data_IF_742161653082
#
_entry.id   IF_742161653082
#
_cell.length_a   1.000
_cell.length_b   1.000
_cell.length_c   1.000
_cell.angle_alpha   90.00
_cell.angle_beta   90.00
_cell.angle_gamma   90.00
#
_symmetry.space_group_name_H-M   'P 1'
#
loop_
_entity.id
_entity.type
_entity.pdbx_description
1 polymer ?
#
# COMPACT_ATOMS: atom_id res chain seq x y z
N UNK A 1 43.95 -11.24 5.60
CA UNK A 1 43.72 -10.15 6.09
C UNK A 1 43.95 -8.75 5.23
N UNK A 2 42.96 -8.18 4.29
CA UNK A 2 43.14 -7.16 3.51
C UNK A 2 43.00 -5.79 4.85
N UNK A 3 44.21 -4.79 4.64
CA UNK A 3 43.77 -3.58 5.49
C UNK A 3 42.45 -2.76 4.70
N UNK A 4 41.96 -2.38 5.24
CA UNK A 4 40.55 -1.92 4.55
C UNK A 4 41.02 0.20 4.58
N UNK A 5 41.56 0.06 3.65
CA UNK A 5 42.33 1.77 3.60
C UNK A 5 40.74 2.78 3.19
N UNK A 6 40.66 3.23 3.78
CA UNK A 6 39.44 4.43 4.28
C UNK A 6 40.27 5.70 3.67
N UNK A 7 40.52 6.41 2.55
CA UNK A 7 40.64 7.79 2.31
C UNK A 7 40.24 8.71 2.73
N UNK A 8 40.99 9.86 3.58
CA UNK A 8 40.27 10.80 4.06
C UNK A 8 39.54 11.71 3.12
N UNK A 9 39.81 11.97 1.69
CA UNK A 9 38.49 12.53 0.42
C UNK A 9 38.09 11.25 0.16
N UNK A 10 36.81 10.78 0.71
CA UNK A 10 36.27 9.56 0.04
C UNK A 10 35.46 10.10 -1.64
N UNK A 11 34.70 11.39 -1.58
CA UNK A 11 34.33 11.87 -2.32
C UNK A 11 35.17 12.68 -3.45
N UNK A 12 36.13 12.89 -3.54
CA UNK A 12 37.61 13.46 -4.27
C UNK A 12 37.74 11.67 -5.35
N UNK A 13 38.03 10.72 -3.79
CA UNK A 13 38.81 9.34 -4.51
C UNK A 13 37.11 8.57 -5.29
N UNK A 14 35.99 8.73 -4.79
CA UNK A 14 35.33 8.59 -5.66
C UNK A 14 34.75 8.93 -7.00
N UNK A 15 35.25 10.52 -7.14
CA UNK A 15 34.80 11.22 -7.74
C UNK A 15 36.10 11.23 -9.87
N UNK A 16 37.36 10.39 -8.73
CA UNK A 16 38.31 10.06 -9.49
C UNK A 16 38.58 8.76 -10.46
N UNK A 17 37.67 7.90 -9.42
CA UNK A 17 37.36 6.11 -9.71
C UNK A 17 36.62 6.28 -10.87
N UNK A 18 35.76 7.38 -10.73
CA UNK A 18 34.34 7.28 -11.72
C UNK A 18 34.49 7.95 -12.89
N UNK A 19 35.77 9.05 -13.02
CA UNK A 19 36.32 10.14 -14.71
C UNK A 19 37.76 8.78 -15.01
N UNK A 20 38.37 8.36 -14.20
CA UNK A 20 38.80 7.31 -15.28
C UNK A 20 38.56 6.04 -15.57
N UNK A 21 37.06 5.40 -14.71
CA UNK A 21 36.66 4.43 -15.64
C UNK A 21 36.17 5.12 -16.91
N UNK A 22 35.26 5.92 -16.58
CA UNK A 22 34.27 6.54 -17.89
C UNK A 22 35.74 7.12 -19.15
N UNK A 23 36.70 7.39 -18.70
CA UNK A 23 37.95 7.80 -19.78
C UNK A 23 38.03 6.31 -20.59
N UNK A 24 38.38 5.26 -19.89
CA UNK A 24 38.73 4.07 -20.10
C UNK A 24 37.93 3.25 -20.54
N UNK A 25 36.57 3.14 -20.75
CA UNK A 25 35.40 2.48 -21.17
C UNK A 25 34.92 3.69 -22.54
N UNK A 26 34.75 4.69 -22.50
CA UNK A 26 34.43 5.68 -23.03
C UNK A 26 35.70 5.79 -24.76
N UNK A 27 36.94 5.86 -24.45
CA UNK A 27 38.11 6.34 -24.40
C UNK A 27 38.48 5.11 -25.24
N UNK A 28 38.86 3.99 -24.65
CA UNK A 28 39.85 2.68 -24.96
C UNK A 28 38.91 2.04 -25.53
N UNK A 29 37.64 1.80 -24.95
CA UNK A 29 36.33 0.81 -25.16
C UNK A 29 37.22 -0.54 -24.05
N UNK A 30 38.06 -0.25 -22.84
CA UNK A 30 38.40 -0.91 -21.81
C UNK A 30 37.47 -1.08 -20.09
N UNK A 31 37.09 -1.98 -20.06
CA UNK A 31 36.37 -1.93 -18.56
C UNK A 31 37.50 -2.86 -17.95
N UNK A 32 38.38 -1.70 -16.97
CA UNK A 32 39.00 -2.09 -16.64
C UNK A 32 38.76 -3.02 -14.65
N UNK A 33 37.19 -2.50 -14.48
CA UNK A 33 36.32 -3.05 -13.22
C UNK A 33 35.35 -3.59 -14.24
N UNK A 34 35.60 -5.30 -14.15
CA UNK A 34 34.01 -5.78 -14.70
C UNK A 34 32.78 -5.60 -13.03
N UNK A 35 32.08 -5.29 -13.43
CA UNK A 35 31.01 -5.58 -12.60
C UNK A 35 30.46 -6.54 -12.41
N UNK A 36 30.39 -7.38 -11.07
CA UNK A 36 29.24 -8.05 -10.61
C UNK A 36 28.16 -8.39 -10.14
N UNK A 37 27.66 -9.34 -9.83
CA UNK A 37 26.22 -9.38 -9.10
C UNK A 37 27.50 -10.24 -7.63
N UNK A 38 26.61 -8.69 -6.66
CA UNK A 38 26.96 -9.04 -5.38
C UNK A 38 26.71 -9.85 -4.32
N UNK A 39 24.91 -10.00 -5.25
CA UNK A 39 24.14 -11.30 -4.53
C UNK A 39 23.44 -12.27 -5.57
N UNK A 40 22.73 -13.72 -5.43
CA UNK A 40 22.51 -14.27 -5.80
C UNK A 40 20.72 -13.19 -5.97
N UNK A 41 20.02 -13.54 -7.74
CA UNK A 41 18.83 -13.16 -7.75
C UNK A 41 18.20 -14.89 -7.78
N UNK A 42 17.19 -14.65 -7.30
CA UNK A 42 16.49 -16.12 -6.95
C UNK A 42 14.99 -15.90 -7.13
N UNK A 43 14.31 -17.29 -8.01
CA UNK A 43 12.66 -16.75 -7.46
C UNK A 43 12.42 -18.15 -6.30
N UNK A 44 11.22 -17.59 -5.58
CA UNK A 44 10.40 -18.95 -4.93
C UNK A 44 9.48 -19.28 -5.58
N UNK A 45 9.39 -20.86 -5.27
CA UNK A 45 9.19 -21.96 -5.89
C UNK A 45 7.92 -22.14 -5.23
N UNK A 46 7.50 -23.38 -5.40
CA UNK A 46 6.22 -24.33 -4.23
C UNK A 46 7.18 -24.43 -3.68
N UNK A 47 6.65 -24.50 -2.04
CA UNK A 47 7.04 -24.86 -0.74
C UNK A 47 7.41 -23.65 -0.29
N UNK A 48 7.77 -22.47 -1.05
CA UNK A 48 8.71 -21.32 -0.32
C UNK A 48 9.72 -22.04 -0.25
N UNK A 49 10.53 -22.70 -1.39
CA UNK A 49 11.38 -22.95 -1.72
C UNK A 49 12.56 -22.17 -2.55
N UNK A 50 13.56 -21.43 -2.20
CA UNK A 50 14.75 -20.40 -3.15
C UNK A 50 15.30 -21.63 -4.15
N UNK A 51 15.41 -20.65 -5.94
CA UNK A 51 15.94 -21.13 -6.50
C UNK A 51 16.90 -20.20 -7.14
N UNK A 52 18.33 -20.14 -7.04
CA UNK A 52 19.20 -19.49 -7.78
C UNK A 52 18.98 -18.62 -9.07
N UNK A 53 18.47 -17.89 -9.73
CA UNK A 53 18.13 -17.66 -11.32
C UNK A 53 19.73 -17.24 -11.76
N UNK A 54 20.22 -16.56 -10.68
CA UNK A 54 21.04 -15.90 -11.13
C UNK A 54 22.37 -15.68 -10.01
N UNK A 55 23.57 -16.47 -9.84
CA UNK A 55 24.36 -16.84 -9.06
C UNK A 55 25.02 -15.08 -8.76
N UNK A 56 25.40 -15.13 -7.14
CA UNK A 56 25.96 -14.09 -6.97
C UNK A 56 27.76 -14.21 -7.50
N UNK A 57 28.31 -13.23 -8.05
CA UNK A 57 29.92 -12.86 -9.14
C UNK A 57 29.41 -13.09 -10.36
N UNK A 58 28.22 -13.22 -11.02
CA UNK A 58 27.99 -13.09 -12.70
C UNK A 58 28.27 -11.68 -12.58
N UNK A 59 29.32 -11.79 -13.84
CA UNK A 59 29.74 -10.52 -14.37
C UNK A 59 28.60 -9.80 -14.99
N UNK A 60 28.75 -8.48 -14.83
CA UNK A 60 27.63 -7.55 -15.81
C UNK A 60 28.16 -6.43 -16.89
N UNK A 61 27.66 -6.57 -18.10
CA UNK A 61 26.81 -7.45 -18.45
C UNK A 61 26.82 -8.95 -18.74
N UNK A 62 25.16 -9.62 -18.42
CA UNK A 62 25.05 -11.16 -18.79
C UNK A 62 24.53 -11.56 -19.66
N UNK A 63 25.40 -12.33 -20.43
CA UNK A 63 24.46 -13.51 -21.44
C UNK A 63 23.20 -13.84 -20.86
N UNK A 64 22.22 -13.70 -21.80
CA UNK A 64 21.07 -14.52 -21.35
C UNK A 64 20.63 -15.51 -21.07
N UNK A 65 20.30 -15.45 -19.95
CA UNK A 65 20.01 -16.92 -18.86
C UNK A 65 18.89 -17.86 -19.22
N UNK A 66 18.86 -19.30 -19.60
CA UNK A 66 17.22 -19.55 -20.15
C UNK A 66 16.96 -20.55 -18.73
N UNK A 67 16.06 -20.41 -18.24
CA UNK A 67 15.54 -21.75 -16.83
C UNK A 67 14.04 -22.14 -17.84
N UNK A 68 14.48 -23.42 -17.83
CA UNK A 68 13.35 -24.46 -18.16
C UNK A 68 12.65 -25.38 -17.61
N UNK A 69 13.62 -25.52 -16.39
CA UNK A 69 13.07 -26.71 -15.63
C UNK A 69 11.57 -26.18 -14.63
N UNK A 70 11.23 -24.81 -14.92
CA UNK A 70 9.89 -24.62 -13.96
C UNK A 70 8.69 -25.05 -14.66
N UNK A 71 7.43 -25.86 -14.27
CA UNK A 71 6.20 -26.06 -14.04
C UNK A 71 5.64 -25.59 -13.41
N UNK A 72 4.29 -25.68 -14.06
CA UNK A 72 2.99 -25.13 -13.11
C UNK A 72 2.72 -26.10 -12.49
N UNK A 73 2.29 -25.91 -10.81
CA UNK A 73 2.14 -27.04 -9.29
C UNK A 73 0.58 -27.51 -9.53
N UNK A 74 -0.41 -27.32 -10.09
CA UNK A 74 -1.41 -27.50 -10.30
C UNK A 74 -2.71 -27.16 -11.51
N UNK A 75 -3.15 -28.24 -11.50
CA UNK A 75 -4.22 -28.15 -12.92
C UNK A 75 -5.05 -27.00 -12.41
N UNK A 76 -5.65 -26.26 -13.96
CA UNK A 76 -6.12 -25.17 -13.57
C UNK A 76 -6.04 -24.06 -13.33
N UNK A 77 -4.53 -23.89 -13.26
CA UNK A 77 -3.54 -22.95 -12.35
C UNK A 77 -4.34 -21.25 -13.30
N UNK A 78 -5.21 -20.70 -12.48
CA UNK A 78 -5.48 -19.07 -13.85
C UNK A 78 -4.21 -18.46 -13.37
N UNK A 79 -2.92 -18.33 -12.27
CA UNK A 79 -2.22 -17.65 -12.06
C UNK A 79 -0.67 -18.08 -11.67
N UNK A 80 0.24 -18.15 -12.60
CA UNK A 80 1.45 -18.24 -12.12
C UNK A 80 2.35 -17.24 -11.43
N UNK A 81 2.45 -17.49 -10.07
CA UNK A 81 3.11 -16.30 -9.31
C UNK A 81 4.66 -16.54 -8.70
N UNK A 82 5.79 -16.12 -9.22
CA UNK A 82 7.48 -16.15 -9.55
C UNK A 82 7.84 -14.91 -8.22
N UNK A 83 7.83 -14.93 -6.94
CA UNK A 83 8.68 -13.81 -6.44
C UNK A 83 9.86 -13.74 -6.78
N UNK A 84 10.12 -12.85 -7.27
CA UNK A 84 11.63 -12.46 -7.33
C UNK A 84 12.12 -11.64 -6.53
N UNK A 85 13.21 -12.73 -5.56
CA UNK A 85 14.07 -11.77 -4.65
C UNK A 85 15.70 -11.81 -5.10
N UNK A 86 16.35 -10.84 -4.17
CA UNK A 86 18.02 -10.92 -4.40
C UNK A 86 18.85 -11.13 -2.95
N UNK A 87 19.43 -11.68 -3.01
CA UNK A 87 20.38 -12.35 -1.58
C UNK A 87 19.27 -13.15 -0.97
N UNK A 88 18.44 -13.00 -0.68
CA UNK A 88 17.40 -13.55 0.18
C UNK A 88 16.13 -13.84 -0.19
N UNK A 89 15.55 -14.53 0.84
CA UNK A 89 13.57 -14.93 0.50
C UNK A 89 13.03 -13.48 1.00
N UNK A 90 13.69 -12.90 1.87
CA UNK A 90 12.71 -11.80 2.29
C UNK A 90 12.82 -10.70 1.85
N UNK A 91 13.75 -10.47 1.14
CA UNK A 91 14.53 -9.64 -0.24
C UNK A 91 13.63 -9.54 -1.73
N UNK A 92 12.51 -8.81 -1.69
CA UNK A 92 11.43 -9.31 -2.36
C UNK A 92 11.47 -8.04 -3.26
N UNK A 93 12.13 -7.93 -4.43
CA UNK A 93 12.43 -7.29 -5.94
C UNK A 93 10.59 -6.86 -6.28
N UNK A 94 10.29 -8.03 -7.20
CA UNK A 94 8.71 -7.96 -7.45
C UNK A 94 8.09 -9.51 -7.20
N UNK A 95 6.65 -9.59 -7.50
CA UNK A 95 6.23 -10.54 -7.75
C UNK A 95 5.53 -11.17 -9.18
N UNK A 96 6.81 -11.67 -9.82
CA UNK A 96 5.70 -11.92 -11.67
C UNK A 96 4.68 -12.43 -11.43
N UNK A 97 3.97 -11.94 -12.30
CA UNK A 97 2.62 -12.97 -12.44
C UNK A 97 2.45 -12.94 -13.79
N UNK A 98 1.93 -14.69 -14.92
CA UNK A 98 1.92 -14.71 -15.50
C UNK A 98 0.02 -15.61 -15.63
N UNK A 99 -0.87 -14.64 -16.33
CA UNK A 99 -2.17 -14.97 -16.20
C UNK A 99 -2.68 -15.37 -17.72
N UNK A 100 -3.37 -16.61 -16.98
CA UNK A 100 -3.86 -17.57 -18.20
C UNK A 100 -5.18 -16.94 -19.36
N UNK A 101 -5.12 -17.09 -19.89
CA UNK A 101 -5.81 -16.64 -21.17
C UNK A 101 -6.65 -17.87 -21.63
N UNK A 102 -6.85 -18.87 -21.18
CA UNK A 102 -7.78 -20.13 -20.94
C UNK A 102 -8.65 -20.08 -19.60
N UNK A 103 -9.75 -20.47 -20.08
CA UNK A 103 -10.68 -20.59 -19.29
C UNK A 103 -10.77 -21.28 -18.34
N UNK A 104 -10.37 -22.37 -18.26
CA UNK A 104 -9.79 -23.58 -17.57
C UNK A 104 -8.34 -23.45 -16.58
N UNK A 105 -7.34 -21.99 -17.00
CA UNK A 105 -6.20 -21.78 -16.54
C UNK A 105 -5.65 -22.88 -17.08
N UNK A 106 -3.92 -23.09 -16.57
CA UNK A 106 -2.81 -23.72 -17.09
C UNK A 106 -2.80 -25.18 -16.54
N UNK A 107 -2.84 -26.11 -17.54
CA UNK A 107 -3.13 -27.68 -17.02
C UNK A 107 -1.72 -27.76 -16.02
N UNK A 108 -1.68 -29.16 -15.01
CA UNK A 108 -0.42 -29.53 -14.23
C UNK A 108 0.75 -29.59 -15.18
N UNK A 109 1.64 -29.26 -14.69
CA UNK A 109 3.09 -30.03 -15.46
C UNK A 109 3.65 -28.70 -17.01
N UNK A 110 2.84 -27.52 -16.96
CA UNK A 110 2.87 -26.75 -18.41
C UNK A 110 4.40 -26.12 -17.85
N UNK A 111 5.38 -26.11 -19.12
CA UNK A 111 6.40 -25.52 -18.78
C UNK A 111 6.53 -24.09 -18.73
N UNK A 112 7.03 -23.47 -17.80
CA UNK A 112 7.14 -21.89 -17.58
C UNK A 112 9.10 -21.92 -18.07
N UNK A 113 8.96 -20.76 -19.28
CA UNK A 113 10.41 -20.54 -19.62
C UNK A 113 10.72 -18.99 -19.13
N UNK A 114 11.83 -18.76 -18.14
CA UNK A 114 12.16 -17.70 -17.95
C UNK A 114 13.59 -17.40 -18.70
N UNK A 115 13.61 -16.08 -19.52
CA UNK A 115 14.43 -15.68 -19.73
C UNK A 115 15.13 -14.54 -19.41
N UNK A 116 16.32 -14.39 -19.22
CA UNK A 116 16.76 -13.50 -17.52
C UNK A 116 18.36 -12.80 -18.34
N UNK A 117 18.18 -11.59 -18.13
CA UNK A 117 19.76 -10.88 -18.15
C UNK A 117 20.19 -9.21 -17.33
N UNK A 118 21.22 -9.28 -17.52
CA UNK A 118 21.63 -8.29 -16.67
C UNK A 118 22.52 -7.06 -17.69
N UNK A 119 21.38 -6.02 -18.75
CA UNK A 119 22.19 -5.02 -19.59
C UNK A 119 23.52 -4.68 -18.90
N UNK A 120 24.21 -3.52 -19.39
CA UNK A 120 25.07 -2.55 -19.60
C UNK A 120 24.83 -1.52 -18.00
N UNK A 121 23.78 -1.23 -18.00
CA UNK A 121 22.96 -0.19 -17.54
C UNK A 121 22.89 -0.99 -15.96
N UNK A 122 23.21 -2.12 -15.81
CA UNK A 122 22.83 -2.94 -14.30
C UNK A 122 21.42 -3.28 -14.31
N UNK A 123 20.57 -3.09 -15.17
CA UNK A 123 19.00 -2.82 -15.22
C UNK A 123 18.76 -5.01 -15.73
N UNK A 124 17.83 -5.62 -14.60
CA UNK A 124 17.37 -7.11 -14.41
C UNK A 124 16.37 -7.07 -15.69
N UNK A 125 16.36 -7.97 -16.70
CA UNK A 125 15.36 -8.02 -17.55
C UNK A 125 14.92 -9.58 -17.50
N UNK A 126 13.65 -9.52 -16.92
CA UNK A 126 13.03 -11.06 -17.39
C UNK A 126 11.65 -11.11 -18.42
N UNK A 127 11.81 -11.71 -19.16
CA UNK A 127 10.76 -12.69 -19.75
C UNK A 127 10.30 -13.85 -19.35
N UNK A 128 8.98 -13.74 -19.20
CA UNK A 128 8.16 -15.62 -18.87
C UNK A 128 7.19 -15.38 -20.02
N UNK A 129 7.10 -17.04 -20.22
CA UNK A 129 6.32 -17.49 -20.92
C UNK A 129 5.66 -18.79 -20.23
N UNK A 130 4.22 -18.78 -20.55
CA UNK A 130 3.64 -20.48 -19.98
C UNK A 130 2.64 -20.71 -21.14
N UNK A 131 2.78 -21.66 -22.07
CA UNK A 131 1.53 -21.78 -23.04
C UNK A 131 1.29 -20.80 -23.85
N UNK A 132 2.35 -20.18 -24.60
CA UNK A 132 2.11 -19.06 -25.37
C UNK A 132 1.96 -17.64 -24.96
N UNK A 133 1.40 -17.62 -23.71
CA UNK A 133 1.33 -16.25 -22.56
C UNK A 133 2.52 -15.88 -22.28
N UNK A 134 2.43 -14.71 -22.66
CA UNK A 134 3.79 -13.80 -22.16
C UNK A 134 4.09 -12.80 -21.11
N UNK A 135 4.60 -12.49 -19.91
CA UNK A 135 4.93 -11.57 -19.29
C UNK A 135 6.14 -10.62 -19.29
N UNK A 136 5.99 -9.33 -19.99
CA UNK A 136 6.87 -9.00 -19.84
C UNK A 136 7.22 -8.10 -18.68
N UNK A 137 8.46 -8.22 -17.85
CA UNK A 137 8.94 -7.16 -16.44
C UNK A 137 9.59 -5.74 -17.00
N UNK A 138 8.73 -4.86 -16.88
CA UNK A 138 10.10 -3.54 -16.95
C UNK A 138 11.46 -3.42 -16.39
N UNK A 139 12.19 -3.08 -17.08
CA UNK A 139 13.73 -3.46 -16.57
C UNK A 139 13.90 -2.90 -15.32
N UNK A 140 14.15 -3.41 -14.09
CA UNK A 140 14.68 -3.19 -12.59
C UNK A 140 15.79 -3.04 -12.39
N UNK A 141 15.88 -2.55 -11.39
CA UNK A 141 17.51 -2.28 -10.82
C UNK A 141 17.15 -3.40 -9.71
N UNK A 142 18.41 -4.56 -9.74
CA UNK A 142 18.63 -5.31 -8.83
C UNK A 142 19.35 -4.84 -7.45
N UNK A 143 19.92 -3.89 -7.54
CA UNK A 143 20.43 -3.08 -7.07
C UNK A 143 19.89 -2.09 -5.34
N UNK A 144 18.95 -1.53 -6.13
CA UNK A 144 17.69 -0.59 -5.17
C UNK A 144 16.96 -1.33 -4.18
N UNK A 145 17.42 -2.28 -3.58
CA UNK A 145 16.79 -3.41 -2.61
C UNK A 145 15.99 -2.46 -1.39
N UNK A 146 14.90 -2.69 -1.49
CA UNK A 146 14.32 -2.51 0.22
C UNK A 146 13.93 -3.98 0.76
N UNK A 147 14.28 -3.72 1.62
CA UNK A 147 13.70 -5.47 2.91
C UNK A 147 12.67 -5.19 2.81
N UNK A 148 11.41 -5.96 2.32
CA UNK A 148 9.83 -5.57 3.27
C UNK A 148 10.02 -6.02 4.43
N UNK A 149 9.33 -5.07 4.91
CA UNK A 149 8.81 -5.52 6.33
C UNK A 149 8.07 -6.53 6.46
N UNK A 150 7.55 -7.14 7.55
CA UNK A 150 7.18 -7.77 8.64
C UNK A 150 5.59 -7.59 7.58
N UNK A 151 4.91 -6.61 7.89
CA UNK A 151 3.47 -7.03 7.65
C UNK A 151 3.31 -6.93 6.08
N UNK A 152 4.34 -6.09 5.05
CA UNK A 152 4.38 -6.28 3.81
C UNK A 152 4.25 -7.97 3.40
N UNK A 153 5.78 -8.84 4.47
CA UNK A 153 5.75 -10.60 3.99
C UNK A 153 4.36 -10.94 3.89
N UNK A 154 3.85 -10.74 5.22
CA UNK A 154 2.43 -11.01 5.28
C UNK A 154 1.24 -10.76 5.06
N UNK A 155 1.25 -9.70 4.17
CA UNK A 155 -0.01 -8.83 3.15
C UNK A 155 0.31 -10.03 2.04
N UNK A 156 1.89 -10.58 1.09
CA UNK A 156 2.00 -11.14 0.22
C UNK A 156 1.55 -12.53 0.20
N UNK A 157 1.60 -13.06 1.86
CA UNK A 157 1.23 -14.11 2.15
C UNK A 157 -0.09 -14.81 2.39
N UNK A 158 -0.74 -13.53 2.50
CA UNK A 158 -2.22 -13.75 2.91
C UNK A 158 -3.03 -13.67 1.19
N UNK A 159 -2.28 -12.62 0.64
CA UNK A 159 -2.50 -12.53 -1.16
C UNK A 159 -2.26 -14.37 -1.48
N UNK A 160 -1.62 -14.68 -1.70
CA UNK A 160 -1.22 -15.97 -1.73
C UNK A 160 -2.46 -16.73 -1.42
N UNK A 161 -2.74 -16.70 0.04
CA UNK A 161 -4.03 -18.25 0.70
C UNK A 161 -4.45 -17.87 -0.61
N UNK A 162 -5.60 -16.53 -0.57
CA UNK A 162 -6.48 -15.95 -1.06
C UNK A 162 -6.21 -16.44 -2.69
N UNK A 163 -5.55 -16.59 -3.28
CA UNK A 163 -5.75 -17.16 -4.82
C UNK A 163 -5.49 -18.44 -4.71
N UNK A 164 -4.65 -19.13 -3.77
CA UNK A 164 -4.80 -20.71 -3.42
C UNK A 164 -6.41 -21.40 -3.15
N UNK A 165 -7.23 -20.70 -2.44
CA UNK A 165 -8.03 -20.71 -1.79
C UNK A 165 -9.09 -20.64 -3.01
N UNK A 166 -9.07 -19.63 -3.48
CA UNK A 166 -10.04 -19.37 -5.20
C UNK A 166 -9.74 -20.75 -6.17
N UNK A 167 -8.25 -20.77 -6.34
CA UNK A 167 -8.71 -22.37 -7.43
C UNK A 167 -9.00 -23.37 -7.08
N UNK A 168 -8.95 -23.88 -5.30
CA UNK A 168 -9.37 -24.95 -5.07
C UNK A 168 -10.50 -25.09 -5.00
N UNK A 169 -11.71 -23.95 -4.59
CA UNK A 169 -13.17 -23.23 -4.52
C UNK A 169 -13.89 -22.82 -5.61
N UNK A 170 -13.30 -23.16 -6.88
CA UNK A 170 -13.78 -22.97 -8.28
C UNK A 170 -13.63 -20.93 -8.33
N UNK A 171 -13.18 -20.45 -7.61
CA UNK A 171 -12.51 -19.30 -7.69
C UNK A 171 -13.13 -18.48 -6.79
N UNK A 172 -13.54 -18.26 -5.31
CA UNK A 172 -13.66 -18.13 -4.29
C UNK A 172 -13.11 -18.49 -3.32
N UNK A 173 -12.30 -17.10 -2.70
CA UNK A 173 -11.48 -17.77 -1.67
C UNK A 173 -12.50 -17.67 -0.11
N UNK A 174 -12.06 -18.28 0.61
CA UNK A 174 -13.23 -17.93 2.25
C UNK A 174 -13.70 -16.73 2.74
N UNK A 175 -14.61 -16.67 3.35
CA UNK A 175 -15.19 -15.40 3.87
C UNK A 175 -13.67 -14.77 4.63
N UNK A 176 -13.18 -15.80 5.95
CA UNK A 176 -11.94 -15.57 6.46
C UNK A 176 -10.54 -15.29 5.94
N UNK A 177 -10.52 -15.85 4.84
CA UNK A 177 -9.27 -15.20 4.18
C UNK A 177 -9.53 -14.04 3.45
N UNK A 178 -10.61 -13.61 2.80
CA UNK A 178 -10.85 -12.27 2.75
C UNK A 178 -10.67 -10.85 3.99
N UNK A 179 -11.46 -11.58 4.71
CA UNK A 179 -11.43 -10.94 5.97
C UNK A 179 -9.67 -10.53 6.45
N UNK A 180 -9.02 -11.54 6.19
CA UNK A 180 -7.56 -11.79 6.68
C UNK A 180 -6.46 -10.53 5.61
N UNK A 181 -6.95 -11.04 4.37
CA UNK A 181 -6.03 -10.23 3.17
C UNK A 181 -6.81 -8.77 3.51
N UNK A 182 -7.66 -8.40 3.71
CA UNK A 182 -8.29 -6.75 3.84
C UNK A 182 -7.51 -6.32 5.20
N UNK A 183 -7.43 -6.88 6.04
CA UNK A 183 -6.18 -6.34 7.25
C UNK A 183 -5.01 -6.54 6.75
N UNK A 184 -4.52 -7.21 6.04
CA UNK A 184 -3.15 -7.37 5.65
C UNK A 184 -2.69 -6.08 5.10
N UNK A 185 -3.66 -5.67 4.11
CA UNK A 185 -3.59 -4.51 3.35
C UNK A 185 -4.04 -3.42 3.96
N UNK A 186 -4.76 -3.35 4.59
CA UNK A 186 -4.72 -2.21 6.16
C UNK A 186 -3.41 -1.80 6.76
N UNK A 187 -2.70 -2.91 7.13
CA UNK A 187 -1.72 -2.62 7.88
C UNK A 187 -0.53 -2.36 6.89
N UNK A 188 -0.57 -2.63 5.89
CA UNK A 188 0.67 -1.94 5.32
C UNK A 188 0.06 -0.39 3.98
N UNK A 189 -1.02 0.31 4.27
CA UNK A 189 -1.45 1.53 4.35
C UNK A 189 -2.36 1.50 2.46
N UNK A 190 -2.40 0.22 2.37
CA UNK A 190 -3.05 -0.04 0.79
C UNK A 190 -4.31 0.00 0.88
N UNK A 191 -5.23 1.06 1.15
CA UNK A 191 -6.37 1.10 1.07
C UNK A 191 -6.84 0.47 0.46
N UNK A 192 -6.44 0.74 -1.13
CA UNK A 192 -7.30 0.54 -2.27
C UNK A 192 -7.40 -1.16 -2.53
N UNK A 193 -5.94 -1.80 -2.70
CA UNK A 193 -6.21 -3.22 -2.52
C UNK A 193 -7.29 -3.69 -1.47
N UNK A 194 -7.41 -3.50 0.11
CA UNK A 194 -8.65 -3.18 0.58
C UNK A 194 -10.03 -3.18 0.56
N UNK A 195 -10.27 -1.75 -0.20
CA UNK A 195 -11.44 -1.65 -0.96
C UNK A 195 -11.93 -3.02 -1.75
N UNK A 196 -11.21 -3.13 -2.78
CA UNK A 196 -11.13 -4.40 -3.54
C UNK A 196 -11.76 -5.60 -2.98
N UNK A 197 -10.67 -6.27 -1.75
CA UNK A 197 -11.02 -6.92 -1.18
C UNK A 197 -12.73 -7.13 -0.53
N UNK A 198 -13.15 -6.04 0.44
CA UNK A 198 -14.20 -5.87 0.77
C UNK A 198 -14.69 -5.82 -0.18
N UNK A 199 -14.77 -5.08 -1.26
CA UNK A 199 -15.80 -5.37 -2.48
C UNK A 199 -15.81 -6.78 -3.03
N UNK A 200 -15.30 -7.32 -3.08
CA UNK A 200 -14.86 -9.04 -3.50
C UNK A 200 -16.14 -9.54 -2.24
N UNK A 201 -15.64 -9.13 -1.07
CA UNK A 201 -16.31 -10.07 0.22
C UNK A 201 -17.92 -9.63 0.24
N UNK A 202 -17.98 -8.50 -0.57
CA UNK A 202 -19.12 -7.97 0.06
C UNK A 202 -20.49 -8.61 -1.35
N UNK A 203 -19.88 -8.94 -2.31
CA UNK A 203 -20.37 -9.21 -3.44
C UNK A 203 -20.33 -11.03 -3.05
N UNK A 204 -19.37 -11.69 -2.33
CA UNK A 204 -19.55 -12.94 -2.03
C UNK A 204 -20.82 -13.27 -0.78
N UNK A 205 -20.27 -12.76 0.21
CA UNK A 205 -21.02 -12.21 1.51
C UNK A 205 -21.58 -11.33 2.07
N UNK A 206 -22.61 -10.85 0.92
CA UNK A 206 -23.17 -9.33 1.26
C UNK A 206 -24.06 -9.02 2.68
N UNK A 207 -23.40 -7.95 2.98
CA UNK A 207 -23.37 -7.55 3.89
C UNK A 207 -23.60 -5.51 3.72
N UNK A 208 -24.72 -5.40 3.79
CA UNK A 208 -25.26 -3.58 3.89
C UNK A 208 -24.30 -2.64 4.59
N UNK A 209 -23.92 -3.03 5.74
CA UNK A 209 -22.88 -2.61 6.42
C UNK A 209 -21.81 -2.04 6.07
N UNK A 210 -20.79 -3.13 5.20
CA UNK A 210 -20.05 -3.12 4.57
C UNK A 210 -19.76 -2.02 3.24
N UNK A 211 -20.68 -1.59 2.79
CA UNK A 211 -21.18 -0.72 1.58
C UNK A 211 -20.11 1.10 1.80
N UNK A 212 -20.26 1.28 3.02
CA UNK A 212 -20.09 2.68 3.64
C UNK A 212 -18.81 2.60 4.10
N UNK A 213 -18.16 1.16 4.40
CA UNK A 213 -16.89 1.47 4.79
C UNK A 213 -15.56 1.24 3.76
N UNK A 214 -16.17 0.49 2.57
CA UNK A 214 -15.82 0.08 1.40
C UNK A 214 -15.91 1.44 0.67
N UNK A 215 -16.68 2.59 0.30
CA UNK A 215 -16.80 3.82 0.13
C UNK A 215 -15.81 4.60 0.68
N UNK A 216 -15.58 4.67 2.30
CA UNK A 216 -14.18 4.96 2.87
C UNK A 216 -12.60 4.74 2.29
N UNK A 217 -12.88 3.37 1.94
CA UNK A 217 -11.24 2.72 1.83
C UNK A 217 -11.18 3.39 0.09
N UNK A 218 -12.22 3.55 -0.78
CA UNK A 218 -11.64 3.78 -2.22
C UNK A 218 -11.58 5.68 -1.70
N UNK A 219 -12.59 6.13 -0.90
CA UNK A 219 -11.95 7.70 -0.52
C UNK A 219 -10.63 7.80 0.35
N UNK A 220 -10.00 6.93 0.85
CA UNK A 220 -8.48 6.84 0.94
C UNK A 220 -7.79 7.07 0.05
N UNK A 221 -8.09 5.57 -1.11
CA UNK A 221 -7.02 5.52 -1.96
C UNK A 221 -7.14 6.66 -2.95
N UNK A 222 -8.05 7.82 -2.90
CA UNK A 222 -7.71 8.89 -4.23
C UNK A 222 -9.22 8.40 -4.78
N UNK A 223 -10.08 7.41 -5.03
CA UNK A 223 -10.80 6.51 -6.01
C UNK A 223 -12.03 7.45 -5.66
N UNK A 224 -12.35 8.81 -5.74
CA UNK A 224 -13.57 9.31 -5.56
C UNK A 224 -15.00 9.00 -6.53
N UNK A 225 -14.57 8.38 -7.37
CA UNK A 225 -15.81 7.94 -8.01
C UNK A 225 -16.43 6.65 -7.54
N UNK A 226 -15.71 5.64 -7.39
CA UNK A 226 -16.10 4.59 -7.06
C UNK A 226 -16.73 4.32 -5.41
N UNK A 227 -15.62 5.46 -4.63
CA UNK A 227 -16.13 5.84 -2.90
C UNK A 227 -17.68 6.44 -3.53
N UNK A 228 -18.04 7.39 -4.05
CA UNK A 228 -19.40 8.16 -3.92
C UNK A 228 -20.49 6.99 -4.28
N UNK A 229 -20.28 5.93 -5.64
CA UNK A 229 -21.23 5.16 -5.90
C UNK A 229 -21.16 4.28 -4.75
N UNK A 230 -20.42 3.68 -3.77
CA UNK A 230 -20.50 3.15 -2.61
C UNK A 230 -21.35 3.71 -1.62
N UNK A 231 -21.18 5.15 -1.46
CA UNK A 231 -21.96 6.35 -0.43
C UNK A 231 -23.50 6.14 -1.15
N UNK A 232 -23.62 5.98 -2.11
CA UNK A 232 -25.05 6.09 -2.50
C UNK A 232 -25.68 5.35 -2.37
N UNK A 233 -25.07 3.80 -2.78
CA UNK A 233 -25.93 2.75 -2.20
C UNK A 233 -25.99 2.18 -1.19
N UNK A 234 -25.05 2.80 -0.19
CA UNK A 234 -25.43 3.13 1.17
C UNK A 234 -26.47 3.82 1.58
N UNK A 235 -26.50 4.78 1.58
CA UNK A 235 -27.70 6.41 1.30
C UNK A 235 -29.30 5.07 0.72
N UNK A 236 -29.07 4.68 -0.41
CA UNK A 236 -29.87 3.61 -0.96
C UNK A 236 -30.61 2.86 0.47
N UNK A 237 -30.16 1.89 0.58
CA UNK A 237 -29.98 0.70 1.64
C UNK A 237 -30.51 1.06 3.04
N UNK A 238 -29.76 2.32 3.28
CA UNK A 238 -30.18 2.85 4.72
C UNK A 238 -30.13 4.48 4.72
N UNK A 239 -31.33 5.42 4.06
CA UNK A 239 -31.20 7.15 3.74
C UNK A 239 -31.30 7.73 4.99
N UNK A 240 -30.82 7.04 6.05
CA UNK A 240 -31.03 7.61 7.62
C UNK A 240 -29.83 7.42 8.24
N UNK A 241 -28.52 6.85 7.15
CA UNK A 241 -27.40 6.29 7.41
C UNK A 241 -26.34 8.09 7.57
N UNK A 242 -26.06 8.51 8.81
CA UNK A 242 -25.56 10.09 8.80
C UNK A 242 -24.26 9.92 8.28
N UNK A 243 -23.22 8.92 8.31
CA UNK A 243 -22.02 8.98 7.91
C UNK A 243 -21.95 8.86 6.21
N UNK A 244 -22.87 8.31 6.17
CA UNK A 244 -22.69 7.94 4.34
C UNK A 244 -22.98 9.18 4.09
N UNK A 245 -23.93 9.49 4.35
CA UNK A 245 -24.51 10.95 3.65
C UNK A 245 -23.17 11.75 4.16
N UNK A 246 -22.76 12.09 5.22
CA UNK A 246 -21.40 12.82 5.31
C UNK A 246 -20.17 12.50 4.17
N UNK A 247 -19.92 11.31 4.02
CA UNK A 247 -19.24 11.07 3.39
C UNK A 247 -19.09 10.96 1.97
N UNK A 248 -20.72 10.91 1.46
CA UNK A 248 -20.35 11.44 0.28
C UNK A 248 -20.81 12.51 0.38
N UNK A 249 -20.96 13.98 1.00
CA UNK A 249 -20.48 15.03 0.85
C UNK A 249 -19.45 15.24 1.00
N UNK A 250 -18.45 14.98 1.56
CA UNK A 250 -17.13 15.25 1.86
C UNK A 250 -16.47 14.94 0.65
N UNK A 251 -16.54 13.75 -0.02
CA UNK A 251 -15.87 13.24 -1.52
C UNK A 251 -16.09 13.94 -2.35
N UNK A 252 -17.61 14.70 -2.50
CA UNK A 252 -18.01 15.67 -3.43
C UNK A 252 -17.34 17.14 -3.01
N UNK A 253 -16.83 17.34 -1.91
CA UNK A 253 -16.80 18.72 -1.42
C UNK A 253 -15.73 19.65 -2.35
N UNK A 254 -14.74 18.56 -3.92
CA UNK A 254 -14.23 19.80 -4.56
C UNK A 254 -14.96 18.99 -5.92
N UNK A 255 -15.66 18.58 -5.98
CA UNK A 255 -16.36 17.98 -7.53
C UNK A 255 -17.60 18.22 -8.02
N UNK A 256 -18.56 18.16 -6.83
CA UNK A 256 -19.84 18.67 -6.92
C UNK A 256 -20.44 19.61 -5.55
N UNK A 257 -20.33 20.36 -5.97
CA UNK A 257 -20.68 22.15 -4.55
C UNK A 257 -22.36 21.60 -3.92
N UNK A 258 -22.93 21.34 -5.11
CA UNK A 258 -24.44 21.33 -5.01
C UNK A 258 -24.76 19.83 -4.07
N UNK A 259 -24.07 19.00 -4.40
CA UNK A 259 -24.20 17.16 -3.69
C UNK A 259 -23.74 17.40 -2.71
N UNK A 260 -21.99 18.14 -2.17
CA UNK A 260 -21.39 18.35 -0.91
C UNK A 260 -22.35 18.89 0.15
N UNK A 261 -23.01 20.39 -0.45
CA UNK A 261 -23.93 20.87 0.71
C UNK A 261 -25.02 20.07 0.86
N UNK A 262 -25.85 19.76 0.29
CA UNK A 262 -27.12 18.01 0.33
C UNK A 262 -27.10 17.88 1.34
N UNK A 263 -25.84 16.61 0.96
CA UNK A 263 -25.48 15.38 1.60
C UNK A 263 -24.86 15.76 3.40
N UNK A 264 -23.88 17.11 3.41
CA UNK A 264 -23.31 17.19 4.94
C UNK A 264 -24.83 17.74 5.48
N UNK A 265 -25.72 18.83 5.00
CA UNK A 265 -26.91 19.37 6.06
C UNK A 265 -27.80 17.99 6.29
N UNK A 266 -27.78 16.84 5.34
CA UNK A 266 -28.40 15.68 5.72
C UNK A 266 -28.00 15.02 6.74
N UNK A 267 -26.66 15.17 6.33
CA UNK A 267 -26.11 14.51 8.09
C UNK A 267 -25.75 14.96 9.28
N UNK A 268 -26.35 16.24 9.08
CA UNK A 268 -26.13 17.12 10.17
C UNK A 268 -27.82 16.84 11.06
N UNK A 269 -28.86 17.06 9.42
CA UNK A 269 -29.77 16.72 10.33
C UNK A 269 -30.66 15.47 10.76
N UNK A 270 -30.08 14.13 10.29
CA UNK A 270 -29.72 13.38 10.81
C UNK A 270 -29.54 12.79 12.34
N UNK A 271 -28.01 13.13 12.27
CA UNK A 271 -27.33 13.29 13.69
C UNK A 271 -27.00 15.07 13.95
N UNK A 272 -27.71 15.86 14.67
CA UNK A 272 -26.88 17.17 15.04
C UNK A 272 -25.89 16.84 16.34
N UNK A 273 -25.73 16.00 16.84
CA UNK A 273 -24.17 15.81 17.54
C UNK A 273 -22.94 15.17 16.96
N UNK A 274 -23.68 14.83 15.60
CA UNK A 274 -22.01 14.79 14.68
C UNK A 274 -21.26 15.84 14.35
N UNK A 275 -20.46 16.28 15.45
CA UNK A 275 -19.18 17.07 15.31
C UNK A 275 -18.98 17.79 14.20
N UNK A 276 -18.30 16.64 12.74
CA UNK A 276 -17.16 16.47 12.13
C UNK A 276 -18.82 17.38 11.03
N UNK A 277 -19.76 16.43 10.87
CA UNK A 277 -20.85 17.40 10.11
C UNK A 277 -21.46 18.78 10.26
N UNK A 278 -21.42 18.96 11.77
CA UNK A 278 -21.86 20.34 12.65
C UNK A 278 -20.38 21.26 11.74
N UNK A 279 -19.56 21.03 12.03
CA UNK A 279 -18.30 22.01 11.52
C UNK A 279 -18.48 21.92 9.64
N UNK A 280 -18.83 21.19 8.86
CA UNK A 280 -18.52 21.26 7.58
C UNK A 280 -20.04 21.79 7.17
N UNK A 281 -21.05 21.71 7.99
CA UNK A 281 -21.94 22.57 7.88
C UNK A 281 -21.77 24.15 8.23
N UNK A 282 -21.45 24.27 9.21
CA UNK A 282 -21.06 25.46 9.96
C UNK A 282 -20.13 26.14 8.65
N UNK A 283 -18.71 25.79 7.95
CA UNK A 283 -18.70 26.25 7.02
C UNK A 283 -19.44 26.83 5.70
N UNK A 284 -20.57 25.74 5.45
CA UNK A 284 -21.43 25.85 4.10
C UNK A 284 -21.89 27.37 4.56
N UNK A 285 -22.70 27.21 6.15
CA UNK A 285 -23.58 28.03 6.35
C UNK A 285 -22.75 29.99 6.27
N UNK A 286 -21.47 29.67 6.65
CA UNK A 286 -20.33 30.84 6.42
C UNK A 286 -19.87 31.29 4.61
N UNK A 287 -20.01 30.02 4.57
CA UNK A 287 -19.73 30.39 2.78
C UNK A 287 -21.13 31.19 2.16
N UNK A 288 -21.96 31.27 2.75
CA UNK A 288 -23.49 31.93 2.46
C UNK A 288 -23.84 33.15 3.16
N UNK A 289 -22.56 33.70 3.84
CA UNK A 289 -22.73 34.87 4.64
C UNK A 289 -24.19 34.63 6.04
N UNK A 290 -24.07 33.47 6.27
CA UNK A 290 -25.19 33.15 7.13
C UNK A 290 -23.83 33.28 8.96
N UNK A 291 -23.52 34.11 8.81
CA UNK A 291 -22.64 34.22 9.96
C UNK A 291 -23.10 33.68 11.37
N UNK A 292 -24.41 34.29 11.81
CA UNK A 292 -24.78 33.90 13.16
C UNK A 292 -25.05 32.32 13.29
N UNK A 293 -25.24 31.71 12.18
CA UNK A 293 -25.69 29.80 12.31
C UNK A 293 -24.55 29.51 12.09
N UNK A 294 -23.21 29.85 11.20
CA UNK A 294 -22.31 29.27 11.29
C UNK A 294 -21.71 29.41 12.58
N UNK A 295 -21.35 30.26 13.28
CA UNK A 295 -20.73 30.60 14.50
C UNK A 295 -21.53 29.62 15.68
N UNK A 296 -22.87 29.42 16.00
CA UNK A 296 -23.74 29.00 16.88
C UNK A 296 -22.82 27.26 16.37
N UNK A 297 -23.03 26.22 15.02
CA UNK A 297 -22.60 25.53 14.94
C UNK A 297 -20.89 25.29 15.49
N UNK A 298 -20.30 26.15 15.06
CA UNK A 298 -19.08 25.61 15.63
C UNK A 298 -18.84 26.09 17.23
N UNK A 299 -19.32 26.75 17.78
CA UNK A 299 -19.45 27.22 19.32
C UNK A 299 -19.84 25.23 19.67
N UNK A 300 -20.79 24.97 19.08
CA UNK A 300 -21.10 23.38 19.44
C UNK A 300 -20.10 22.33 19.67
N UNK A 301 -19.56 22.23 18.28
CA UNK A 301 -19.01 20.92 18.03
C UNK A 301 -18.00 21.71 18.80
N UNK A 302 -16.95 22.71 19.10
CA UNK A 302 -15.71 23.25 19.93
C UNK A 302 -16.15 22.62 21.42
N UNK A 303 -16.97 22.90 22.00
CA UNK A 303 -17.61 22.75 22.89
C UNK A 303 -17.73 21.54 23.69
N UNK A 304 -18.17 20.78 22.54
CA UNK A 304 -18.69 19.52 23.07
C UNK A 304 -17.37 18.30 22.83
N UNK A 305 -16.46 18.82 21.46
CA UNK A 305 -14.97 18.21 21.10
C UNK A 305 -14.07 18.20 22.32
N UNK A 306 -13.95 19.94 22.68
CA UNK A 306 -13.01 20.55 23.55
C UNK A 306 -13.43 19.76 24.77
N UNK A 307 -14.41 19.58 25.84
CA UNK A 307 -14.96 18.68 26.61
C UNK A 307 -14.26 17.01 26.32
N UNK A 308 -14.41 16.86 25.47
CA UNK A 308 -14.04 15.36 25.36
C UNK A 308 -12.34 15.09 25.40
N UNK A 309 -11.86 15.96 24.65
CA UNK A 309 -10.12 16.15 24.90
C UNK A 309 -9.83 16.47 26.00
N UNK A 310 -10.61 17.14 26.94
CA UNK A 310 -10.25 17.66 28.44
C UNK A 310 -10.52 16.38 29.37
N UNK A 311 -11.40 15.83 28.75
CA UNK A 311 -11.33 14.27 30.01
C UNK A 311 -10.68 12.76 29.43
N UNK A 312 -9.82 13.29 28.00
CA UNK A 312 -9.06 12.37 27.04
C UNK A 312 -9.76 10.74 26.89
N UNK A 313 -11.18 11.57 26.29
CA UNK A 313 -11.67 10.31 25.72
C UNK A 313 -11.48 11.03 23.78
N UNK A 314 -11.26 11.63 23.72
CA UNK A 314 -10.96 11.75 22.04
C UNK A 314 -9.66 11.72 21.74
N UNK A 315 -9.49 10.59 21.48
CA UNK A 315 -7.93 9.80 21.71
C UNK A 315 -7.05 9.80 20.10
N UNK A 316 -8.10 9.68 19.22
CA UNK A 316 -7.24 9.92 17.72
C UNK A 316 -6.60 10.93 16.88
N UNK A 317 -5.69 11.35 16.36
CA UNK A 317 -4.98 12.52 15.87
C UNK A 317 -6.07 12.77 14.54
N UNK A 318 -6.78 12.49 13.87
CA UNK A 318 -7.84 12.58 13.07
C UNK A 318 -9.03 13.51 13.59
N UNK A 319 -9.59 13.06 14.49
CA UNK A 319 -10.76 13.72 15.67
C UNK A 319 -9.86 14.88 16.25
N UNK A 320 -9.04 15.08 16.96
CA UNK A 320 -7.88 16.23 17.31
C UNK A 320 -7.61 16.99 16.15
N UNK A 321 -7.99 17.01 15.26
CA UNK A 321 -7.23 17.47 14.24
C UNK A 321 -8.96 18.63 13.84
N UNK A 322 -10.10 17.97 13.68
CA UNK A 322 -11.29 18.60 13.60
C UNK A 322 -11.42 19.46 14.69
N UNK A 323 -11.01 19.09 15.65
CA UNK A 323 -11.27 19.97 16.96
C UNK A 323 -10.37 21.00 17.06
N UNK A 324 -9.31 20.76 16.47
CA UNK A 324 -8.33 22.12 15.98
C UNK A 324 -8.29 22.93 15.06
N UNK A 325 -8.88 22.35 13.93
CA UNK A 325 -9.82 23.14 12.88
C UNK A 325 -10.94 24.11 13.08
N UNK A 326 -11.97 23.44 14.08
CA UNK A 326 -13.01 24.51 14.51
C UNK A 326 -12.73 25.23 15.20
N UNK A 327 -11.33 25.29 16.37
CA UNK A 327 -10.83 26.22 17.39
C UNK A 327 -10.42 27.62 16.55
N UNK A 328 -10.18 27.15 15.23
CA UNK A 328 -9.24 28.68 14.28
C UNK A 328 -10.33 28.96 13.43
N UNK A 329 -11.77 28.62 13.60
CA UNK A 329 -12.68 28.88 12.71
C UNK A 329 -13.45 30.29 14.12
N UNK A 330 -12.89 29.69 15.05
CA UNK A 330 -13.11 30.75 16.44
C UNK A 330 -12.31 31.38 17.02
N UNK A 331 -11.13 31.61 16.04
CA UNK A 331 -10.06 32.04 16.57
C UNK A 331 -9.31 31.89 17.88
N UNK A 332 -9.96 30.86 18.06
CA UNK A 332 -9.11 29.81 19.45
C UNK A 332 -7.64 29.32 18.99
N UNK A 333 -6.98 30.08 18.49
CA UNK A 333 -5.56 30.00 18.41
C UNK A 333 -4.53 28.81 19.15
N UNK A 334 -4.53 29.61 20.52
CA UNK A 334 -3.71 28.99 21.48
C UNK A 334 -3.84 27.80 21.76
N UNK A 335 -5.34 27.05 21.71
CA UNK A 335 -6.12 25.73 21.84
C UNK A 335 -6.27 25.03 20.61
N UNK A 336 -5.80 25.63 19.36
CA UNK A 336 -5.79 24.95 18.25
C UNK A 336 -4.34 24.64 18.19
N UNK A 337 -3.22 25.27 18.68
CA UNK A 337 -1.69 24.75 18.57
C UNK A 337 -1.17 23.51 19.20
N UNK A 338 -2.35 23.91 20.99
CA UNK A 338 -2.11 22.29 21.99
C UNK A 338 -2.81 21.41 21.37
N UNK A 339 -3.77 21.70 20.88
CA UNK A 339 -4.90 20.19 20.34
C UNK A 339 -3.49 19.62 18.71
N UNK A 340 -2.98 20.45 18.35
CA UNK A 340 -2.26 20.13 17.53
C UNK A 340 -1.01 19.13 17.73
N UNK A 341 -0.55 19.55 18.78
CA UNK A 341 0.79 18.93 19.52
C UNK A 341 0.72 17.86 19.71
N UNK A 342 -0.95 17.68 20.48
CA UNK A 342 -1.27 16.38 21.40
C UNK A 342 -1.33 15.25 20.25
N UNK A 343 -1.94 15.77 18.70
CA UNK A 343 -2.27 14.78 17.58
C UNK A 343 -1.35 14.52 17.35
N UNK A 344 -0.32 15.45 17.06
CA UNK A 344 1.41 14.91 16.40
C UNK A 344 2.13 14.04 17.48
N UNK A 345 2.10 13.89 18.74
CA UNK A 345 2.54 13.35 19.59
C UNK A 345 2.04 11.53 19.81
N UNK A 346 0.66 11.82 19.82
CA UNK A 346 -0.13 10.60 19.34
C UNK A 346 0.22 9.78 17.94
N UNK A 347 0.81 10.53 16.53
CA UNK A 347 1.02 9.79 15.79
C UNK A 347 2.37 9.53 16.05
N UNK A 348 3.54 9.87 16.07
CA UNK A 348 4.90 9.95 16.94
C UNK A 348 4.66 8.64 18.11
N UNK A 349 4.17 8.19 19.03
CA UNK A 349 4.13 7.08 19.73
C UNK A 349 3.25 5.85 19.02
N UNK A 350 2.24 6.04 17.75
CA UNK A 350 1.98 4.96 17.18
C UNK A 350 3.11 4.41 16.40
N UNK A 351 3.88 5.34 15.91
CA UNK A 351 4.86 5.33 14.40
C UNK A 351 6.23 4.34 15.98
N UNK A 352 6.66 4.76 16.94
CA UNK A 352 7.75 4.23 18.31
C UNK A 352 6.84 2.96 18.64
N UNK A 353 5.76 3.00 18.96
CA UNK A 353 5.40 1.58 19.26
C UNK A 353 5.36 0.50 18.47
N UNK A 354 5.16 0.74 17.21
CA UNK A 354 5.11 0.21 15.94
C UNK A 354 6.74 -0.46 15.87
N UNK A 355 7.74 0.06 15.65
CA UNK A 355 9.00 0.32 14.96
C UNK A 355 9.62 -0.52 16.47
N UNK A 356 9.27 -0.30 17.95
CA UNK A 356 10.15 -0.82 18.86
C UNK A 356 9.36 -2.53 19.56
N UNK A 357 7.89 -2.23 18.71
CA UNK A 357 7.48 -3.77 18.70
C UNK A 357 8.17 -4.27 17.56
N UNK A 358 8.88 -4.08 16.43
CA UNK A 358 9.15 -4.68 15.34
C UNK A 358 10.47 -5.05 15.91
N UNK A 359 11.62 -3.86 16.42
CA UNK A 359 12.68 -4.41 17.01
C UNK A 359 12.79 -5.53 18.43
N UNK A 360 11.52 -5.40 18.93
CA UNK A 360 11.48 -6.53 19.94
C UNK A 360 11.46 -7.69 19.43
N UNK A 361 10.22 -7.63 18.34
CA UNK A 361 10.47 -9.20 17.95
C UNK A 361 11.50 -9.83 16.94
N UNK A 362 12.24 -8.63 16.21
CA UNK A 362 13.40 -9.05 15.44
C UNK A 362 14.90 -9.67 16.72
N UNK A 363 14.86 -8.88 17.64
CA UNK A 363 15.48 -9.43 18.71
C UNK A 363 15.60 -10.65 19.61
N UNK A 364 13.79 -11.12 19.70
CA UNK A 364 13.63 -12.62 20.11
C UNK A 364 13.56 -13.54 19.05
N UNK A 365 13.50 -13.17 17.92
CA UNK A 365 14.05 -14.56 17.04
C UNK A 365 15.95 -14.96 16.53
N UNK A 366 16.45 -14.21 16.65
CA UNK A 366 17.70 -13.84 16.90
C UNK A 366 18.14 -14.40 17.68
N UNK A 367 17.64 -14.66 19.30
CA UNK A 367 18.53 -15.00 20.38
C UNK A 367 17.40 -16.60 20.69
N UNK A 368 17.39 -17.27 19.39
CA UNK A 368 16.90 -18.92 19.91
C UNK A 368 17.82 -19.31 18.62
#
# INVERSE_FOLDING_TARGET
>A
DSEILVPMDLQTHVSQGAAIHSLLFNGMNKCLIQPITSEPILIITKDDRPKIILPAGTEIPCNTIEIDDLVTSRDGQKIVELPICVGNTTKMLFNLKIESSMPNGFPINTPIQLVIEVNADKMLIIHATCMGTICHVEPLSPFANKELTTEERAALKAERQANLEAEQNGGVPSKETLITLKQAYLKIGNDFKAAETLELQNELYPNVENLNSIGVLYHNSGNNEKAAEFFEQAIQQNPNNEYAHFNLGNTMKFINKDVYKREVRKAYELNPNYDIALIEAGRIDKAEGKTEDSNNKFHRAYDHMLQQWKTNTLKDSASLGWLAAVARELGENGIANQVMASAKKLENESYYNEENLSKIRDNMLTNN
#
